data_IF_299847538452
#
_entry.id   IF_299847538452
#
_cell.length_a   1.000
_cell.length_b   1.000
_cell.length_c   1.000
_cell.angle_alpha   90.00
_cell.angle_beta   90.00
_cell.angle_gamma   90.00
#
_symmetry.space_group_name_H-M   'P 1'
#
loop_
_entity.id
_entity.type
_entity.pdbx_description
1 polymer ?
#
# COMPACT_ATOMS: atom_id res chain seq x y z
N UNK A 1 -21.54 -7.33 -14.87
CA UNK A 1 -20.87 -7.48 -13.89
C UNK A 1 -20.21 -5.77 -13.68
N UNK A 2 -21.31 -5.10 -12.96
CA UNK A 2 -20.49 -3.74 -12.43
C UNK A 2 -19.80 -4.00 -11.14
N UNK A 3 -17.90 -3.64 -12.11
CA UNK A 3 -17.34 -4.01 -10.45
C UNK A 3 -16.91 -2.61 -9.37
N UNK A 4 -17.74 -3.10 -8.45
CA UNK A 4 -18.00 -2.73 -7.20
C UNK A 4 -16.76 -2.09 -6.21
N UNK A 5 -16.38 -0.92 -7.05
CA UNK A 5 -15.38 0.45 -6.60
C UNK A 5 -15.59 0.51 -5.10
N UNK A 6 -15.43 -0.34 -4.03
CA UNK A 6 -15.61 0.52 -2.64
C UNK A 6 -15.55 1.72 -2.70
N UNK A 7 -16.92 2.57 -2.74
CA UNK A 7 -17.06 3.77 -2.66
C UNK A 7 -15.82 4.91 -1.82
N UNK A 8 -15.52 5.70 -2.41
CA UNK A 8 -14.57 6.82 -1.59
C UNK A 8 -15.11 6.64 -0.40
N UNK A 9 -16.27 7.01 0.10
CA UNK A 9 -17.00 7.58 1.05
C UNK A 9 -17.06 6.04 2.50
N UNK A 10 -17.09 4.86 1.87
CA UNK A 10 -16.69 3.90 2.92
C UNK A 10 -15.42 3.79 3.42
N UNK A 11 -13.82 4.36 2.30
CA UNK A 11 -13.08 4.52 2.82
C UNK A 11 -12.09 5.87 3.30
N UNK A 12 -12.99 6.71 3.37
CA UNK A 12 -13.31 7.58 4.58
C UNK A 12 -13.60 7.15 5.51
N UNK A 13 -14.90 6.73 6.00
CA UNK A 13 -15.71 6.77 7.14
C UNK A 13 -14.78 5.62 7.69
N UNK A 14 -14.22 4.53 7.24
CA UNK A 14 -13.57 3.74 8.18
C UNK A 14 -11.76 4.44 8.59
N UNK A 15 -11.48 5.32 7.53
CA UNK A 15 -10.26 6.07 8.17
C UNK A 15 -10.67 7.21 9.59
N UNK A 16 -11.88 7.56 9.06
CA UNK A 16 -12.86 8.91 10.61
C UNK A 16 -12.61 7.70 11.67
N UNK A 17 -13.27 6.67 11.76
CA UNK A 17 -13.26 5.38 12.69
C UNK A 17 -12.13 4.95 13.46
N UNK A 18 -11.11 4.92 12.58
CA UNK A 18 -10.06 4.38 12.66
C UNK A 18 -9.06 5.40 13.43
N UNK A 19 -8.78 6.81 13.00
CA UNK A 19 -8.31 7.72 13.40
C UNK A 19 -8.95 8.00 14.59
N UNK A 20 -10.12 7.96 14.81
CA UNK A 20 -10.84 8.76 16.72
C UNK A 20 -10.40 7.18 17.55
N UNK A 21 -10.53 6.03 16.88
CA UNK A 21 -10.30 4.91 17.94
C UNK A 21 -9.03 4.92 18.25
N UNK A 22 -7.49 5.45 17.44
CA UNK A 22 -6.74 5.62 17.91
C UNK A 22 -6.01 6.66 18.64
N UNK A 23 -6.83 7.84 18.54
CA UNK A 23 -6.89 8.76 19.22
C UNK A 23 -7.29 8.31 20.56
N UNK A 24 -8.44 7.67 21.57
CA UNK A 24 -8.71 7.71 22.49
C UNK A 24 -7.74 6.67 22.82
N UNK A 25 -7.47 5.25 22.11
CA UNK A 25 -6.30 4.60 22.67
C UNK A 25 -5.16 5.25 23.06
N UNK A 26 -4.48 6.00 21.68
CA UNK A 26 -3.50 6.86 22.64
C UNK A 26 -3.46 7.67 23.43
N UNK A 27 -4.76 8.51 23.77
CA UNK A 27 -4.50 9.39 25.12
C UNK A 27 -4.28 8.87 25.43
N UNK A 28 -5.34 7.05 26.16
CA UNK A 28 -5.01 5.94 27.45
C UNK A 28 -3.61 5.85 27.52
N UNK A 29 -3.31 5.54 26.66
CA UNK A 29 -2.17 4.60 26.67
C UNK A 29 -0.72 5.46 27.18
N UNK A 30 -0.64 6.49 26.53
CA UNK A 30 0.75 7.76 26.38
C UNK A 30 0.44 8.74 26.87
N UNK A 31 1.04 9.41 28.18
CA UNK A 31 0.83 10.42 28.91
C UNK A 31 1.83 11.51 28.33
N UNK A 32 3.03 10.94 27.49
CA UNK A 32 4.24 12.12 26.56
C UNK A 32 3.46 12.46 25.17
N UNK A 33 4.27 13.35 24.55
CA UNK A 33 3.30 13.89 23.56
C UNK A 33 4.30 13.52 22.40
N UNK A 34 5.53 13.50 22.44
CA UNK A 34 6.34 12.11 21.44
C UNK A 34 5.90 11.25 20.90
N UNK A 35 5.85 10.56 22.51
CA UNK A 35 4.96 9.34 21.80
C UNK A 35 3.67 9.54 21.63
N UNK A 36 2.91 10.05 21.82
CA UNK A 36 1.61 9.88 21.00
C UNK A 36 1.66 10.31 19.61
N UNK A 37 2.69 11.15 19.37
CA UNK A 37 2.85 12.18 18.43
C UNK A 37 3.13 10.56 17.34
N UNK A 38 3.87 9.47 17.58
CA UNK A 38 4.86 8.75 17.05
C UNK A 38 3.74 7.60 16.93
N UNK A 39 2.58 6.93 18.00
CA UNK A 39 2.01 6.65 17.56
C UNK A 39 0.77 6.50 16.43
N UNK A 40 0.06 7.82 16.35
CA UNK A 40 0.00 8.31 15.66
C UNK A 40 0.64 8.61 14.16
N UNK A 41 1.44 8.58 13.96
CA UNK A 41 2.09 8.51 12.65
C UNK A 41 2.48 7.07 12.41
N UNK A 42 2.77 6.55 13.46
CA UNK A 42 2.23 4.85 12.96
C UNK A 42 1.23 4.57 12.55
N UNK A 43 -0.12 4.62 13.05
CA UNK A 43 -1.88 4.41 12.49
C UNK A 43 -1.66 5.37 11.06
N UNK A 44 -0.78 6.45 11.15
CA UNK A 44 -1.26 6.77 9.21
C UNK A 44 -0.74 6.25 8.72
N UNK A 45 0.10 6.06 8.44
CA UNK A 45 1.59 5.32 8.29
C UNK A 45 0.92 3.67 7.55
N UNK A 46 0.20 2.81 8.34
CA UNK A 46 -0.25 1.40 8.43
C UNK A 46 -1.45 1.94 7.48
N UNK A 47 -2.19 2.64 7.88
CA UNK A 47 -3.71 2.88 7.38
C UNK A 47 -3.65 3.21 5.36
N UNK A 48 -2.61 4.39 5.31
CA UNK A 48 -2.26 5.05 4.37
C UNK A 48 -1.58 3.65 3.05
N UNK A 49 -1.13 2.91 4.03
CA UNK A 49 -0.30 2.10 3.39
C UNK A 49 -1.36 0.64 2.99
N UNK A 50 -2.26 0.34 3.66
CA UNK A 50 -3.45 -0.16 3.67
C UNK A 50 -4.52 -0.15 2.66
N UNK A 51 -5.09 1.49 2.85
CA UNK A 51 -5.72 2.43 1.51
C UNK A 51 -5.06 2.19 -0.12
N UNK A 52 -3.88 2.40 -0.22
CA UNK A 52 -3.16 2.24 -1.13
C UNK A 52 -3.70 3.19 -2.03
N UNK A 53 -4.30 4.58 -1.80
CA UNK A 53 -4.96 5.60 -2.67
C UNK A 53 -4.39 6.89 -1.86
N UNK A 54 -3.73 7.07 -3.28
CA UNK A 54 -3.20 8.20 -3.38
C UNK A 54 -4.05 9.28 -2.70
N UNK A 55 -5.27 9.61 -2.66
CA UNK A 55 -6.39 10.63 -2.66
C UNK A 55 -6.36 10.35 -0.73
N UNK A 56 -6.40 9.01 -0.56
CA UNK A 56 -6.90 8.66 0.91
C UNK A 56 -5.80 9.15 1.83
N UNK A 57 -4.28 9.36 1.40
CA UNK A 57 -3.08 9.52 2.76
C UNK A 57 -3.67 11.50 2.96
N UNK A 58 -3.62 12.60 2.22
CA UNK A 58 -3.90 13.63 2.66
C UNK A 58 -4.96 13.80 3.69
N UNK A 59 -5.96 13.25 3.46
CA UNK A 59 -7.53 12.92 4.07
C UNK A 59 -6.50 12.42 5.36
N UNK A 60 -6.35 11.58 5.55
CA UNK A 60 -5.93 10.58 6.72
C UNK A 60 -4.90 11.45 7.65
N UNK A 61 -3.87 12.10 6.80
CA UNK A 61 -2.94 12.79 7.59
C UNK A 61 -3.72 14.15 8.37
N UNK A 62 -4.69 14.82 7.59
CA UNK A 62 -5.69 15.98 8.15
C UNK A 62 -6.16 14.97 9.01
N UNK A 63 -7.03 14.11 9.09
CA UNK A 63 -7.55 13.54 10.22
C UNK A 63 -6.85 13.62 11.30
N UNK A 64 -5.90 13.05 11.59
CA UNK A 64 -4.73 12.48 12.34
C UNK A 64 -4.34 13.46 12.99
N UNK A 65 -4.16 14.53 12.23
CA UNK A 65 -3.54 16.13 12.94
C UNK A 65 -4.25 16.68 13.62
N UNK A 66 -5.54 17.02 13.15
CA UNK A 66 -7.08 17.70 13.52
C UNK A 66 -7.43 16.95 15.23
N UNK A 67 -7.05 15.46 15.15
CA UNK A 67 -7.33 14.61 16.51
C UNK A 67 -5.82 14.51 17.70
N UNK A 68 -5.13 15.16 16.68
CA UNK A 68 -3.78 14.90 17.49
C UNK A 68 -3.29 16.36 18.18
N UNK A 69 -3.57 17.21 17.48
CA UNK A 69 -3.84 18.67 17.77
C UNK A 69 -4.95 19.25 18.82
N UNK A 70 -6.43 19.36 18.31
CA UNK A 70 -7.90 19.33 18.84
C UNK A 70 -7.80 18.39 20.15
N UNK A 71 -7.01 17.46 20.17
CA UNK A 71 -8.11 16.61 21.15
C UNK A 71 -6.37 16.03 22.49
N UNK A 72 -6.10 16.10 21.97
CA UNK A 72 -4.29 15.25 22.27
C UNK A 72 -3.38 16.23 23.10
N UNK A 73 -2.96 17.79 22.34
CA UNK A 73 -2.43 18.57 22.70
C UNK A 73 -2.82 19.72 23.58
N UNK A 74 -3.83 19.97 22.59
CA UNK A 74 -4.77 21.69 23.35
C UNK A 74 -6.15 20.73 23.90
N UNK A 75 -6.29 20.57 25.10
CA UNK A 75 -7.38 20.09 26.02
C UNK A 75 -8.41 20.43 25.79
N UNK A 76 -8.53 21.50 24.86
CA UNK A 76 -10.35 22.41 24.57
C UNK A 76 -10.72 22.82 23.46
N UNK A 77 -10.10 21.86 22.16
CA UNK A 77 -10.44 22.31 20.83
C UNK A 77 -9.87 23.45 20.32
N UNK A 78 -9.02 23.96 20.82
CA UNK A 78 -8.32 25.33 20.37
C UNK A 78 -7.47 24.46 19.25
N UNK A 79 -7.99 24.97 18.33
CA UNK A 79 -6.52 25.11 17.06
C UNK A 79 -5.57 25.98 16.83
N UNK A 80 -4.41 25.70 17.58
CA UNK A 80 -3.49 26.61 17.58
C UNK A 80 -2.48 26.75 16.53
N UNK A 81 -3.02 27.25 15.37
CA UNK A 81 -1.66 27.82 14.30
C UNK A 81 -0.39 27.79 14.73
N UNK A 82 0.37 27.17 15.66
CA UNK A 82 1.71 27.42 16.38
C UNK A 82 2.40 26.48 15.14
N UNK A 83 3.88 27.12 14.96
CA UNK A 83 4.80 26.21 14.27
C UNK A 83 4.76 25.14 14.41
N UNK A 84 5.21 24.71 16.10
CA UNK A 84 5.00 23.34 16.28
C UNK A 84 4.12 22.10 15.63
N UNK A 85 2.59 23.41 15.58
CA UNK A 85 1.33 21.97 14.81
C UNK A 85 1.56 21.92 13.29
N UNK A 86 2.13 23.39 12.80
CA UNK A 86 2.34 22.96 11.29
C UNK A 86 3.41 22.21 10.43
N UNK A 87 4.17 21.69 11.25
CA UNK A 87 5.54 20.83 11.16
C UNK A 87 5.38 19.31 11.44
N UNK A 88 4.10 19.19 12.86
CA UNK A 88 3.75 17.97 12.48
C UNK A 88 2.52 18.01 11.55
N UNK A 89 1.96 18.50 11.09
CA UNK A 89 1.19 18.48 10.02
C UNK A 89 1.96 17.61 8.65
N UNK A 90 3.01 18.38 8.65
CA UNK A 90 3.91 17.79 7.38
C UNK A 90 4.48 16.58 7.80
N UNK A 91 4.96 16.23 8.86
CA UNK A 91 5.39 14.68 9.19
C UNK A 91 4.55 13.97 9.05
N UNK A 92 3.18 13.88 9.45
CA UNK A 92 1.99 13.53 8.86
C UNK A 92 1.61 13.17 7.65
N UNK A 93 1.85 13.74 6.92
CA UNK A 93 1.49 14.02 5.51
C UNK A 93 3.05 12.87 4.94
N UNK A 94 4.08 13.45 5.14
CA UNK A 94 5.31 12.55 4.62
C UNK A 94 5.36 11.35 4.98
N UNK A 95 4.83 10.97 6.16
CA UNK A 95 4.65 9.85 7.03
C UNK A 95 3.35 8.89 5.53
N UNK A 96 2.48 9.59 5.67
CA UNK A 96 1.55 9.01 4.98
C UNK A 96 1.53 8.84 3.28
N UNK A 97 2.44 9.77 2.62
CA UNK A 97 3.10 10.10 1.29
C UNK A 97 3.88 7.87 1.47
N UNK A 98 4.78 8.10 2.33
CA UNK A 98 5.55 6.84 2.12
C UNK A 98 5.08 5.71 2.56
N UNK A 99 3.96 5.69 3.36
CA UNK A 99 2.94 5.06 3.56
C UNK A 99 2.64 3.97 1.92
N UNK A 100 1.85 5.11 1.54
CA UNK A 100 1.43 5.04 -0.02
C UNK A 100 2.87 4.65 -1.34
N UNK A 101 3.75 5.15 -1.04
CA UNK A 101 4.84 4.75 -1.72
C UNK A 101 5.40 3.57 -1.52
N UNK A 102 5.66 2.81 -0.37
CA UNK A 102 5.78 1.77 -0.24
C UNK A 102 4.91 0.31 -0.30
N UNK A 103 3.80 0.89 -0.38
CA UNK A 103 2.55 0.25 -1.00
C UNK A 103 2.88 -0.10 -2.64
N UNK A 104 2.87 0.50 -2.93
CA UNK A 104 3.32 0.96 -4.56
C UNK A 104 4.20 0.07 -4.82
N UNK A 105 5.97 0.15 -4.35
CA UNK A 105 7.17 -0.59 -4.50
C UNK A 105 6.94 -1.68 -4.23
N UNK A 106 5.83 -2.07 -3.00
CA UNK A 106 6.08 -3.46 -2.93
C UNK A 106 4.87 -4.44 -4.31
N UNK A 107 4.02 -3.55 -4.63
CA UNK A 107 3.41 -4.43 -6.04
C UNK A 107 4.26 -4.06 -7.29
N UNK A 108 5.16 -3.07 -7.30
CA UNK A 108 6.26 -3.27 -8.53
C UNK A 108 7.13 -4.34 -8.48
N UNK A 109 7.57 -4.41 -7.13
CA UNK A 109 8.68 -5.78 -7.10
C UNK A 109 7.85 -7.11 -7.22
N UNK A 110 7.07 -7.32 -6.86
CA UNK A 110 5.89 -8.67 -7.06
C UNK A 110 5.84 -8.40 -8.64
N UNK A 111 5.59 -7.50 -9.49
CA UNK A 111 5.11 -7.69 -10.60
C UNK A 111 6.62 -8.02 -11.64
N UNK A 112 7.99 -7.51 -11.16
CA UNK A 112 9.54 -8.00 -11.28
C UNK A 112 9.28 -9.13 -11.11
N UNK A 113 9.35 -10.07 -10.01
CA UNK A 113 9.28 -11.14 -9.75
C UNK A 113 8.76 -11.97 -10.93
N UNK A 114 7.31 -11.59 -10.65
CA UNK A 114 6.31 -12.45 -11.54
C UNK A 114 6.79 -12.53 -13.26
N UNK A 115 7.13 -11.65 -13.46
CA UNK A 115 7.69 -11.19 -14.56
C UNK A 115 8.73 -12.58 -15.18
N UNK A 116 10.07 -12.23 -14.50
CA UNK A 116 11.45 -13.32 -14.38
C UNK A 116 10.91 -14.16 -14.14
N UNK A 117 10.02 -15.20 -13.45
CA UNK A 117 9.49 -15.91 -12.83
C UNK A 117 9.28 -16.89 -14.83
N UNK A 118 8.16 -16.03 -15.36
CA UNK A 118 7.51 -16.37 -16.34
C UNK A 118 8.88 -16.60 -17.46
N UNK A 119 9.32 -15.76 -17.74
CA UNK A 119 10.70 -15.98 -18.82
C UNK A 119 12.11 -17.03 -18.40
N UNK A 120 11.89 -17.08 -16.93
CA UNK A 120 12.42 -18.37 -16.81
C UNK A 120 11.75 -19.71 -16.91
N UNK A 121 10.67 -20.00 -16.72
CA UNK A 121 9.88 -20.85 -17.62
C UNK A 121 9.11 -21.09 -18.82
N UNK A 122 9.48 -19.95 -19.75
CA UNK A 122 10.03 -19.68 -21.11
C UNK A 122 11.24 -20.57 -21.31
N UNK A 123 12.07 -20.27 -20.58
CA UNK A 123 13.49 -21.11 -20.94
C UNK A 123 13.85 -21.99 -20.98
N UNK A 124 13.03 -22.76 -19.85
CA UNK A 124 13.12 -23.92 -19.49
C UNK A 124 11.85 -24.88 -20.21
N UNK A 125 10.89 -24.66 -21.19
CA UNK A 125 10.14 -25.44 -22.08
C UNK A 125 10.73 -25.53 -23.42
N UNK A 126 11.44 -24.93 -24.19
CA UNK A 126 12.20 -25.33 -25.37
C UNK A 126 12.93 -26.20 -25.99
N UNK A 127 13.38 -27.41 -24.88
CA UNK A 127 14.26 -28.27 -24.78
C UNK A 127 13.08 -29.41 -25.00
N UNK A 128 12.21 -29.98 -24.17
CA UNK A 128 11.49 -31.24 -23.94
C UNK A 128 10.45 -31.46 -24.97
N UNK A 129 10.12 -30.27 -25.99
CA UNK A 129 9.39 -30.35 -27.03
C UNK A 129 10.04 -30.76 -28.65
N UNK A 130 11.27 -30.55 -28.69
CA UNK A 130 12.03 -31.07 -29.53
C UNK A 130 12.81 -32.38 -29.68
N UNK A 131 12.17 -33.20 -29.53
CA UNK A 131 12.62 -34.23 -29.87
C UNK A 131 11.95 -34.30 -31.33
N UNK A 132 13.05 -34.56 -32.52
CA UNK A 132 12.52 -35.01 -33.32
C UNK A 132 12.61 -36.54 -33.79
N UNK A 133 11.01 -37.02 -33.91
CA UNK A 133 10.80 -38.03 -34.20
C UNK A 133 11.76 -38.57 -35.06
N UNK A 134 13.02 -39.18 -34.82
CA UNK A 134 13.69 -39.98 -35.42
C UNK A 134 13.70 -41.31 -35.63
N UNK A 135 12.09 -41.60 -36.70
CA UNK A 135 11.98 -42.67 -36.88
C UNK A 135 10.79 -43.28 -38.17
N UNK A 136 10.99 -41.71 -39.07
CA UNK A 136 9.32 -42.15 -39.57
C UNK A 136 9.37 -41.90 -41.13
N UNK A 137 10.84 -41.75 -42.10
CA UNK A 137 11.02 -41.75 -43.02
C UNK A 137 12.16 -42.51 -44.08
N UNK A 138 11.78 -44.11 -43.19
CA UNK A 138 12.96 -45.28 -44.18
C UNK A 138 11.90 -46.24 -44.58
N UNK A 139 11.23 -45.46 -45.46
CA UNK A 139 10.22 -46.10 -46.62
C UNK A 139 9.93 -45.60 -48.07
N UNK A 140 11.62 -46.70 -47.96
CA UNK A 140 11.83 -47.17 -49.84
C UNK A 140 10.63 -47.22 -50.89
N UNK A 141 10.12 -46.46 -51.75
CA UNK A 141 9.77 -46.76 -52.93
C UNK A 141 10.47 -46.97 -54.07
N UNK A 142 11.21 -47.98 -54.27
CA UNK A 142 11.74 -47.99 -56.23
C UNK A 142 10.47 -47.97 -56.79
N UNK A 143 10.70 -47.06 -58.00
CA UNK A 143 9.41 -47.03 -59.14
C UNK A 143 10.63 -47.49 -59.97
N UNK A 144 10.12 -48.46 -60.56
CA UNK A 144 10.94 -49.18 -61.27
C UNK A 144 10.34 -49.18 -62.90
N UNK A 145 11.04 -48.68 -64.29
CA UNK A 145 10.59 -48.44 -65.23
C UNK A 145 9.40 -49.30 -65.92
#
# INVERSE_FOLDING_TARGET
METSKTPLSFLLAGGFCTMVLASAVTALVFHDTAARVGAMAWVVFCFAWLARRAFAAPAAALMAWLFTTGFLIHHLGTLAFERADLLRLGLFEIVALLGVAAAAGIRLAARVDKKVRTARQEDLLPQTAYEPRVGEQAGTRHITA
#
